data_IF_132380697976
#
_entry.id   IF_132380697976
#
_cell.length_a   1.000
_cell.length_b   1.000
_cell.length_c   1.000
_cell.angle_alpha   90.00
_cell.angle_beta   90.00
_cell.angle_gamma   90.00
#
_symmetry.space_group_name_H-M   'P 1'
#
loop_
_entity.id
_entity.type
_entity.pdbx_description
1 polymer ?
#
# COMPACT_ATOMS: atom_id res chain seq x y z
N UNK A 1 -2.66 -0.38 -21.52
CA UNK A 1 -3.78 0.47 -20.34
C UNK A 1 -4.85 1.77 -21.44
N UNK A 2 -4.41 2.28 -21.43
CA UNK A 2 -5.08 3.31 -22.17
C UNK A 2 -5.86 2.91 -23.48
N UNK A 3 -5.23 2.55 -24.39
CA UNK A 3 -5.82 1.71 -25.86
C UNK A 3 -6.99 0.72 -25.35
N UNK A 4 -6.93 0.14 -24.26
CA UNK A 4 -8.35 -0.74 -23.78
C UNK A 4 -8.97 0.08 -23.04
N UNK A 5 -9.32 1.41 -22.84
CA UNK A 5 -9.82 1.96 -21.95
C UNK A 5 -10.43 2.02 -20.56
N UNK A 6 -9.10 1.44 -20.02
CA UNK A 6 -8.80 1.10 -18.57
C UNK A 6 -8.30 1.94 -17.61
N UNK A 7 -8.80 2.02 -16.65
CA UNK A 7 -8.65 3.23 -15.78
C UNK A 7 -7.69 3.08 -14.87
N UNK A 8 -6.26 3.41 -14.70
CA UNK A 8 -5.32 3.17 -13.66
C UNK A 8 -5.21 4.26 -12.63
N UNK A 9 -6.02 4.04 -11.00
CA UNK A 9 -6.14 4.66 -10.61
C UNK A 9 -4.82 4.85 -9.50
N UNK A 10 -4.72 6.08 -9.49
CA UNK A 10 -3.22 6.51 -8.25
C UNK A 10 -3.47 7.67 -7.73
N UNK A 11 -2.22 8.22 -6.55
CA UNK A 11 -2.21 9.35 -5.93
C UNK A 11 -1.67 10.40 -7.33
N UNK A 12 -1.54 11.60 -6.96
CA UNK A 12 -0.96 12.47 -7.88
C UNK A 12 0.52 11.96 -7.84
N UNK A 13 1.41 11.86 -6.65
CA UNK A 13 2.46 11.89 -6.71
C UNK A 13 2.57 10.62 -7.14
N UNK A 14 2.06 9.72 -7.66
CA UNK A 14 2.48 8.41 -7.88
C UNK A 14 2.69 8.49 -9.12
N UNK A 15 1.51 9.49 -9.83
CA UNK A 15 1.69 9.64 -11.18
C UNK A 15 2.85 10.40 -11.91
N UNK A 16 3.19 11.38 -10.80
CA UNK A 16 4.19 12.52 -11.02
C UNK A 16 5.25 11.67 -11.36
N UNK A 17 6.00 10.52 -10.49
CA UNK A 17 6.83 9.41 -10.43
C UNK A 17 6.79 8.71 -11.73
N UNK A 18 6.05 7.61 -12.05
CA UNK A 18 5.53 7.58 -13.55
C UNK A 18 6.21 8.05 -14.26
N UNK A 19 5.42 9.59 -14.40
CA UNK A 19 6.06 10.45 -15.86
C UNK A 19 7.73 10.11 -15.89
N UNK A 20 8.29 10.90 -14.39
CA UNK A 20 9.45 11.32 -13.98
C UNK A 20 10.09 10.00 -15.03
N UNK A 21 9.82 8.94 -14.41
CA UNK A 21 10.61 7.35 -14.84
C UNK A 21 10.14 7.11 -16.38
N UNK A 22 9.91 7.63 -16.94
CA UNK A 22 9.53 7.55 -18.14
C UNK A 22 8.16 6.27 -18.77
N UNK A 23 7.36 6.25 -18.04
CA UNK A 23 6.27 5.59 -18.20
C UNK A 23 5.00 6.27 -18.37
N UNK A 24 3.61 5.89 -18.81
CA UNK A 24 2.04 6.36 -18.90
C UNK A 24 2.01 6.66 -17.80
N UNK A 25 1.68 8.42 -17.81
CA UNK A 25 1.01 8.77 -16.78
C UNK A 25 -0.71 7.86 -15.88
N UNK A 26 -0.69 7.61 -15.10
CA UNK A 26 -1.86 7.22 -14.02
C UNK A 26 -2.99 8.25 -14.04
N UNK A 27 -3.96 8.37 -13.30
CA UNK A 27 -5.01 9.51 -13.05
C UNK A 27 -4.51 10.24 -12.28
N UNK A 28 -4.09 9.77 -11.12
CA UNK A 28 -3.67 10.84 -10.09
C UNK A 28 -4.59 11.56 -9.73
N UNK A 29 -5.95 10.53 -9.49
CA UNK A 29 -7.19 11.31 -8.89
C UNK A 29 -7.45 10.62 -7.28
N UNK A 30 -6.68 9.43 -6.51
CA UNK A 30 -6.45 9.49 -5.77
C UNK A 30 -5.95 10.49 -4.37
N UNK A 31 -7.02 10.37 -3.26
CA UNK A 31 -6.21 11.69 -1.98
C UNK A 31 -5.75 10.73 -1.28
N UNK A 32 -5.77 10.88 0.19
CA UNK A 32 -4.43 10.80 0.65
C UNK A 32 -5.65 9.69 1.72
N UNK A 33 -7.40 9.83 1.15
CA UNK A 33 -8.27 8.34 1.68
C UNK A 33 -8.57 8.71 0.41
N UNK A 34 -9.40 7.45 -0.16
CA UNK A 34 -10.62 7.46 -1.33
C UNK A 34 -11.35 6.22 -1.11
N UNK A 35 -12.46 6.83 -1.32
CA UNK A 35 -13.78 5.97 -0.98
C UNK A 35 -14.08 5.32 -2.41
N UNK A 36 -14.08 4.07 -2.99
CA UNK A 36 -14.49 4.08 -4.47
C UNK A 36 -15.13 2.53 -4.06
N UNK A 37 -16.34 2.60 -5.26
CA UNK A 37 -16.98 1.39 -5.63
C UNK A 37 -17.26 0.66 -6.69
N UNK A 38 -17.04 -0.42 -6.77
CA UNK A 38 -17.36 -0.97 -8.05
C UNK A 38 -18.38 -1.98 -8.18
N UNK A 39 -19.48 -2.10 -8.42
CA UNK A 39 -20.56 -2.25 -8.65
C UNK A 39 -20.73 -2.41 -7.38
N UNK A 40 -21.32 -3.50 -6.47
CA UNK A 40 -21.16 -3.65 -4.85
C UNK A 40 -19.98 -4.29 -4.18
N UNK A 41 -18.58 -3.99 -4.70
CA UNK A 41 -17.80 -4.13 -3.89
C UNK A 41 -17.25 -2.52 -3.74
N UNK A 42 -17.17 -2.67 -2.05
CA UNK A 42 -16.90 -0.88 -1.48
C UNK A 42 -14.97 -1.86 -1.22
N UNK A 43 -14.30 -0.42 -2.10
CA UNK A 43 -12.78 -0.16 -1.52
C UNK A 43 -12.11 1.50 -1.23
N UNK A 44 -11.40 1.09 -0.34
CA UNK A 44 -10.91 2.47 0.24
C UNK A 44 -9.54 2.45 0.42
N UNK A 45 -8.94 3.18 -0.29
CA UNK A 45 -7.01 3.52 -0.50
C UNK A 45 -6.50 4.39 0.55
N UNK A 46 -5.45 4.44 0.68
CA UNK A 46 -5.07 5.09 2.10
C UNK A 46 -3.72 5.29 1.70
N UNK A 47 -2.93 6.50 2.01
CA UNK A 47 -1.76 6.60 1.84
C UNK A 47 -1.36 6.96 3.31
N UNK A 48 -0.62 5.74 4.22
CA UNK A 48 -0.43 5.98 5.31
C UNK A 48 0.70 6.79 5.43
N UNK A 49 1.33 7.44 4.90
CA UNK A 49 3.03 7.99 4.70
C UNK A 49 4.07 7.14 4.35
N UNK A 50 5.18 7.49 4.09
CA UNK A 50 6.26 7.26 3.39
C UNK A 50 6.58 5.60 4.09
N UNK A 51 7.52 4.56 3.12
CA UNK A 51 7.86 3.37 3.51
C UNK A 51 8.78 2.55 2.57
N UNK A 52 7.84 2.27 2.26
CA UNK A 52 8.83 1.07 1.14
C UNK A 52 8.88 2.21 0.12
N UNK A 53 8.52 3.08 -0.73
CA UNK A 53 8.24 4.34 -1.54
C UNK A 53 7.82 5.20 -1.04
N UNK A 54 7.82 6.66 -1.50
CA UNK A 54 7.23 7.62 -1.40
C UNK A 54 6.10 7.92 -1.37
N UNK A 55 5.26 6.88 -2.45
CA UNK A 55 4.01 7.02 -2.65
C UNK A 55 3.09 5.84 -2.42
N UNK A 56 3.87 5.00 -1.32
CA UNK A 56 3.05 3.57 -1.40
C UNK A 56 2.02 4.27 -0.95
N UNK A 57 0.35 3.18 -1.19
CA UNK A 57 -0.16 3.28 -0.69
C UNK A 57 -0.89 1.65 0.05
N UNK A 58 -2.11 2.08 0.98
CA UNK A 58 -2.77 0.59 1.26
C UNK A 58 -4.13 0.81 0.72
N UNK A 59 -4.67 -0.77 0.60
CA UNK A 59 -6.22 -0.71 0.16
C UNK A 59 -6.59 -1.83 1.43
N UNK A 60 -7.80 -1.29 1.24
CA UNK A 60 -8.61 -1.97 2.15
C UNK A 60 -10.14 -2.54 1.87
N UNK A 61 -10.69 -3.71 1.84
CA UNK A 61 -11.73 -4.16 1.65
C UNK A 61 -12.51 -4.44 3.08
N UNK A 62 -13.42 -3.38 3.45
CA UNK A 62 -14.36 -3.21 4.10
C UNK A 62 -15.40 -4.34 4.61
N UNK A 63 -15.61 -4.66 3.79
CA UNK A 63 -17.03 -6.08 3.47
C UNK A 63 -16.10 -6.82 3.63
N UNK A 64 -15.10 -7.20 4.19
CA UNK A 64 -14.00 -8.39 4.30
C UNK A 64 -13.18 -8.37 5.23
N UNK A 65 -12.53 -7.14 5.57
CA UNK A 65 -11.78 -6.72 6.52
C UNK A 65 -10.32 -7.13 5.80
N UNK A 66 -10.22 -7.24 4.54
CA UNK A 66 -9.02 -7.42 4.03
C UNK A 66 -7.70 -6.43 3.38
N UNK A 67 -6.75 -6.05 4.33
CA UNK A 67 -5.92 -4.74 3.62
C UNK A 67 -5.37 -5.64 2.86
N UNK A 68 -4.82 -5.29 1.01
CA UNK A 68 -3.92 -5.26 0.42
C UNK A 68 -2.85 -4.35 0.70
N UNK A 69 -1.68 -4.05 1.58
CA UNK A 69 -0.88 -4.03 2.31
C UNK A 69 0.36 -3.40 1.29
N UNK A 70 0.77 -3.96 0.27
CA UNK A 70 2.13 -4.18 -0.75
C UNK A 70 3.25 -4.31 -0.37
N UNK A 71 3.92 -3.52 -1.02
CA UNK A 71 5.45 -3.95 -0.59
C UNK A 71 5.95 -2.72 1.01
N UNK A 72 5.24 -2.38 0.90
CA UNK A 72 4.81 -1.26 2.40
C UNK A 72 4.62 -2.45 3.85
N UNK A 73 3.87 -3.37 3.72
CA UNK A 73 4.40 -4.74 4.34
C UNK A 73 5.18 -5.84 4.29
N UNK A 74 5.97 -6.55 4.93
CA UNK A 74 6.38 -7.73 4.92
C UNK A 74 5.93 -9.11 4.79
N UNK A 75 6.05 -10.12 4.39
CA UNK A 75 5.66 -11.28 4.76
C UNK A 75 6.57 -12.11 5.52
N UNK A 76 5.99 -12.91 6.50
CA UNK A 76 6.42 -13.78 7.73
C UNK A 76 8.05 -14.34 7.65
N UNK A 77 8.28 -14.71 5.87
CA UNK A 77 9.16 -15.24 6.14
C UNK A 77 10.04 -14.52 5.43
N UNK A 78 10.01 -12.81 5.18
CA UNK A 78 10.63 -11.99 4.98
C UNK A 78 12.37 -11.75 6.23
N UNK A 79 13.42 -11.70 5.92
CA UNK A 79 14.15 -11.71 6.90
C UNK A 79 14.57 -10.01 6.81
N UNK A 80 14.69 -9.10 6.18
CA UNK A 80 15.09 -7.93 6.24
C UNK A 80 14.16 -7.22 4.89
N UNK A 81 14.60 -5.68 5.07
CA UNK A 81 13.46 -5.42 4.22
C UNK A 81 13.36 -5.14 2.39
N UNK A 82 14.09 -6.24 1.86
CA UNK A 82 14.91 -5.85 0.75
C UNK A 82 15.37 -4.88 -0.36
N UNK A 83 14.98 -4.55 -0.94
CA UNK A 83 15.54 -2.70 -1.63
C UNK A 83 15.05 -2.17 -1.26
N UNK A 84 16.12 -1.40 -0.59
CA UNK A 84 15.56 0.17 0.17
C UNK A 84 16.29 1.41 -0.84
N UNK A 85 16.26 1.44 -1.51
CA UNK A 85 16.98 2.48 -2.62
C UNK A 85 15.98 3.97 -2.61
N UNK A 86 14.76 3.40 -2.98
CA UNK A 86 13.69 4.44 -3.06
C UNK A 86 12.79 4.45 -1.29
N UNK A 87 13.20 3.76 -0.64
CA UNK A 87 12.80 3.96 0.94
C UNK A 87 12.95 4.92 1.61
N UNK A 88 11.75 4.79 2.78
CA UNK A 88 11.89 5.93 3.61
C UNK A 88 12.22 5.17 5.13
N UNK A 89 13.30 4.57 5.39
CA UNK A 89 13.57 3.56 6.41
C UNK A 89 12.84 4.26 7.77
N UNK A 90 13.30 5.26 7.73
CA UNK A 90 13.24 6.40 9.18
C UNK A 90 11.57 6.49 9.57
N UNK A 91 10.88 6.96 8.47
CA UNK A 91 9.45 7.16 8.72
C UNK A 91 8.49 5.86 8.18
N UNK A 92 8.88 4.43 7.45
CA UNK A 92 8.19 3.08 7.80
C UNK A 92 7.10 3.15 8.73
N UNK A 93 8.06 2.99 9.88
CA UNK A 93 7.47 2.35 11.04
C UNK A 93 6.00 3.62 12.01
N UNK A 94 6.06 4.70 11.43
CA UNK A 94 5.40 5.60 11.36
C UNK A 94 3.76 5.31 10.46
N UNK A 95 4.52 5.06 9.15
CA UNK A 95 3.41 4.60 8.83
C UNK A 95 2.42 3.34 8.70
N UNK A 96 3.25 2.26 8.71
CA UNK A 96 2.76 0.93 9.50
C UNK A 96 1.51 1.48 11.07
N UNK A 97 2.07 2.26 11.58
CA UNK A 97 1.14 2.67 12.82
C UNK A 97 0.36 3.25 12.25
N UNK A 98 0.23 3.99 11.78
CA UNK A 98 -0.90 4.71 10.35
C UNK A 98 -1.97 3.58 10.02
N UNK A 99 -1.21 2.46 9.72
CA UNK A 99 -2.06 1.53 9.27
C UNK A 99 -3.19 0.27 9.99
N UNK A 100 -2.28 0.39 11.44
CA UNK A 100 -2.80 -0.49 12.39
C UNK A 100 -3.99 0.14 13.15
N UNK A 101 -3.48 1.86 13.85
CA UNK A 101 -4.53 2.86 14.14
C UNK A 101 -5.89 2.83 13.29
N UNK A 102 -5.64 3.12 11.91
CA UNK A 102 -6.82 3.13 11.00
C UNK A 102 -7.74 1.58 10.60
N UNK A 103 -6.73 0.27 10.85
CA UNK A 103 -7.78 -0.46 10.80
C UNK A 103 -7.25 -1.69 11.89
N UNK A 104 -8.22 -1.77 12.91
CA UNK A 104 -7.43 -2.19 14.12
C UNK A 104 -8.48 -3.62 13.93
N UNK A 105 -9.12 -4.21 12.81
CA UNK A 105 -10.27 -5.52 12.29
C UNK A 105 -9.67 -5.86 11.28
N UNK A 106 -7.94 -6.45 11.14
CA UNK A 106 -7.98 -7.04 9.72
C UNK A 106 -8.10 -8.81 9.70
N UNK A 107 -9.07 -8.98 9.01
CA UNK A 107 -9.21 -10.82 8.78
C UNK A 107 -8.20 -11.20 7.96
N UNK A 108 -7.42 -10.41 6.91
CA UNK A 108 -6.19 -10.92 6.51
C UNK A 108 -5.86 -9.67 5.91
N UNK A 109 -4.22 -10.00 6.05
CA UNK A 109 -3.17 -9.20 5.33
C UNK A 109 -2.37 -9.47 3.72
N UNK A 110 -2.54 -8.66 2.77
CA UNK A 110 -1.42 -9.53 1.37
C UNK A 110 -0.32 -8.85 1.58
N UNK A 111 0.59 -9.07 1.77
CA UNK A 111 2.06 -8.50 0.96
C UNK A 111 2.47 -8.12 -0.24
N UNK A 112 3.16 -7.31 -0.01
CA UNK A 112 3.81 -7.15 -2.16
C UNK A 112 4.65 -8.32 -2.47
N UNK A 113 5.30 -9.23 -1.48
CA UNK A 113 5.84 -10.73 -1.47
C UNK A 113 5.86 -11.83 -0.64
N UNK A 114 5.10 -13.07 -1.05
CA UNK A 114 5.21 -14.01 -0.02
C UNK A 114 3.78 -14.01 0.28
N UNK A 115 3.48 -14.58 1.24
CA UNK A 115 2.36 -15.56 1.53
C UNK A 115 1.41 -14.32 2.17
N UNK A 116 -0.01 -14.50 2.04
CA UNK A 116 -1.03 -14.15 2.68
C UNK A 116 -1.00 -14.24 4.22
N UNK A 117 -1.13 -13.61 5.21
CA UNK A 117 -1.31 -13.47 6.21
C UNK A 117 -2.19 -12.96 7.31
N UNK A 118 -1.74 -12.13 8.52
CA UNK A 118 -3.20 -11.49 9.13
C UNK A 118 -2.02 -10.05 9.58
N UNK A 119 -2.39 -9.88 10.88
CA UNK A 119 -2.48 -8.21 11.35
C UNK A 119 -0.53 -8.47 12.25
N UNK A 120 -0.16 -9.97 12.41
CA UNK A 120 0.88 -9.93 12.36
C UNK A 120 2.05 -9.58 11.31
N UNK A 121 1.66 -9.78 10.08
CA UNK A 121 2.55 -9.27 8.90
C UNK A 121 2.78 -7.61 9.62
N UNK A 122 1.96 -7.24 9.74
CA UNK A 122 2.35 -5.32 10.12
C UNK A 122 3.33 -5.48 11.12
N UNK A 123 3.27 -6.36 12.28
CA UNK A 123 4.11 -5.94 13.89
C UNK A 123 5.33 -6.46 13.20
N UNK A 124 5.72 -7.98 12.21
CA UNK A 124 6.36 -8.70 11.94
C UNK A 124 8.04 -7.17 10.55
N UNK A 125 7.02 -6.62 10.04
CA UNK A 125 7.30 -5.41 9.17
C UNK A 125 8.00 -4.23 10.12
N UNK A 126 7.61 -3.83 11.59
CA UNK A 126 7.86 -3.10 12.63
C UNK A 126 9.30 -3.93 13.44
N UNK A 127 8.82 -5.15 13.39
CA UNK A 127 10.77 -5.82 13.79
C UNK A 127 11.67 -5.81 12.95
N UNK A 128 11.36 -5.69 11.75
CA UNK A 128 12.56 -5.45 10.76
C UNK A 128 13.03 -4.17 10.47
N UNK A 129 12.14 -3.10 10.93
CA UNK A 129 13.32 -1.72 10.98
C UNK A 129 13.79 -1.25 12.13
N UNK A 130 13.68 -2.05 12.73
CA UNK A 130 14.59 -2.00 14.49
C UNK A 130 16.09 -2.12 14.24
#
# INVERSE_FOLDING_TARGET
MKERGIKAHSTALTAELAKKNGYDEPLGDLQTITNMKFGNMKVETFYPGKGHTEDNIVVWLPQYKILAGGCLVKSAEAKDLGNVADAYVNEWSTSIENVLNRYGNMNSVVPGHGDVGDRRLLLHTLDLLK
#
